data_IF_637855559275
#
_entry.id   IF_637855559275
#
_cell.length_a   1.000
_cell.length_b   1.000
_cell.length_c   1.000
_cell.angle_alpha   90.00
_cell.angle_beta   90.00
_cell.angle_gamma   90.00
#
_symmetry.space_group_name_H-M   'P 1'
#
loop_
_entity.id
_entity.type
_entity.pdbx_description
1 polymer ?
#
# COMPACT_ATOMS: atom_id res chain seq x y z
N UNK A 1 22.06 -18.17 -33.51
CA UNK A 1 21.55 -17.24 -32.51
C UNK A 1 21.22 -17.80 -31.45
N UNK A 2 21.64 -18.03 -29.84
CA UNK A 2 20.56 -18.10 -28.65
C UNK A 2 19.45 -16.87 -28.54
N UNK A 3 18.70 -16.72 -28.76
CA UNK A 3 17.75 -15.77 -28.11
C UNK A 3 17.74 -16.29 -26.65
N UNK A 4 18.13 -15.71 -25.64
CA UNK A 4 18.02 -15.44 -24.35
C UNK A 4 16.12 -15.05 -24.28
N UNK A 5 15.33 -16.18 -23.54
CA UNK A 5 14.15 -15.98 -23.42
C UNK A 5 13.78 -14.81 -21.90
N UNK A 6 13.33 -13.71 -22.58
CA UNK A 6 12.73 -12.70 -21.76
C UNK A 6 12.00 -13.14 -20.59
N UNK A 7 12.13 -13.70 -19.08
CA UNK A 7 10.94 -14.08 -18.45
C UNK A 7 9.97 -12.68 -18.58
N UNK A 8 8.39 -13.16 -18.42
CA UNK A 8 7.68 -12.05 -18.02
C UNK A 8 7.80 -11.35 -16.74
N UNK A 9 7.61 -10.37 -16.95
CA UNK A 9 7.52 -9.40 -15.94
C UNK A 9 6.70 -9.48 -14.86
N UNK A 10 5.82 -10.55 -14.74
CA UNK A 10 4.42 -11.02 -13.97
C UNK A 10 4.67 -11.12 -12.74
N UNK A 11 5.42 -11.43 -12.51
CA UNK A 11 5.74 -12.40 -11.30
C UNK A 11 7.07 -11.76 -9.74
N UNK A 12 6.14 -10.39 -9.38
CA UNK A 12 6.98 -9.58 -8.73
C UNK A 12 5.87 -10.07 -7.59
N UNK A 13 6.08 -10.99 -6.92
CA UNK A 13 5.14 -11.92 -6.18
C UNK A 13 6.16 -10.84 -4.65
N UNK A 14 5.18 -10.29 -4.33
CA UNK A 14 5.56 -9.08 -2.92
C UNK A 14 4.91 -10.05 -1.77
N UNK A 15 4.04 -10.68 -1.84
CA UNK A 15 3.79 -12.04 -0.62
C UNK A 15 5.08 -13.01 -0.29
N UNK A 16 5.51 -12.53 0.66
CA UNK A 16 6.78 -14.01 1.06
C UNK A 16 5.89 -14.37 1.84
N UNK A 17 5.75 -16.37 1.83
CA UNK A 17 4.86 -16.90 3.00
C UNK A 17 5.84 -16.90 4.21
N UNK A 18 5.59 -15.74 5.28
CA UNK A 18 5.94 -15.61 6.77
C UNK A 18 5.29 -16.28 7.70
N UNK A 19 5.25 -16.89 8.25
CA UNK A 19 4.88 -17.15 9.56
C UNK A 19 5.65 -16.77 10.68
N UNK A 20 4.09 -15.61 11.38
CA UNK A 20 4.44 -15.17 12.97
C UNK A 20 4.95 -15.35 13.85
N UNK A 21 6.13 -15.52 14.99
CA UNK A 21 5.55 -16.13 15.99
C UNK A 21 4.85 -16.03 16.75
N UNK A 22 4.47 -14.58 16.71
CA UNK A 22 2.98 -13.49 17.65
C UNK A 22 1.99 -13.43 16.60
N UNK A 23 0.71 -14.63 17.28
CA UNK A 23 -0.23 -14.22 16.88
C UNK A 23 -0.81 -12.33 16.54
N UNK A 24 -0.22 -11.67 17.44
CA UNK A 24 -0.60 -10.06 17.55
C UNK A 24 0.20 -9.52 16.64
N UNK A 25 1.22 -9.98 16.09
CA UNK A 25 2.28 -9.16 14.75
C UNK A 25 1.73 -9.70 14.34
N UNK A 26 1.04 -11.13 13.39
CA UNK A 26 0.42 -11.18 12.89
C UNK A 26 -0.91 -10.54 12.55
N UNK A 27 -1.74 -10.09 13.32
CA UNK A 27 -2.98 -9.96 12.77
C UNK A 27 -2.71 -8.23 12.63
N UNK A 28 -1.72 -7.79 13.41
CA UNK A 28 -0.99 -6.42 12.66
C UNK A 28 -0.66 -6.28 11.37
N UNK A 29 0.09 -6.95 10.93
CA UNK A 29 0.57 -7.28 9.26
C UNK A 29 -0.59 -7.60 8.78
N UNK A 30 -1.50 -8.51 9.19
CA UNK A 30 -3.27 -8.32 8.18
C UNK A 30 -3.74 -7.02 7.87
N UNK A 31 -3.63 -6.18 9.24
CA UNK A 31 -4.25 -5.00 9.47
C UNK A 31 -4.16 -3.72 8.39
N UNK A 32 -2.59 -3.86 8.51
CA UNK A 32 -1.79 -3.15 7.87
C UNK A 32 -1.86 -3.61 6.52
N UNK A 33 -1.70 -4.60 5.91
CA UNK A 33 -1.22 -4.80 4.48
C UNK A 33 -3.19 -4.82 3.88
N UNK A 34 -4.23 -4.98 4.39
CA UNK A 34 -5.40 -4.72 4.25
C UNK A 34 -5.50 -2.97 4.26
N UNK A 35 -5.44 -2.43 4.53
CA UNK A 35 -5.36 -0.81 5.09
C UNK A 35 -4.55 -0.26 3.64
N UNK A 36 -3.50 -0.92 3.44
CA UNK A 36 -2.59 -0.38 2.11
C UNK A 36 -3.24 -0.81 0.93
N UNK A 37 -3.85 -1.99 0.76
CA UNK A 37 -4.13 -2.30 -0.08
C UNK A 37 -5.85 -1.98 -0.82
N UNK A 38 -6.48 -1.53 0.70
CA UNK A 38 -7.70 -0.20 0.14
C UNK A 38 -7.21 0.88 -0.61
N UNK A 39 -6.52 1.58 0.81
CA UNK A 39 -5.92 2.51 0.07
C UNK A 39 -5.18 3.15 -1.28
N UNK A 40 -4.45 1.77 -1.81
CA UNK A 40 -3.80 1.95 -3.02
C UNK A 40 -4.99 1.75 -3.86
N UNK A 41 -6.53 1.02 -3.84
CA UNK A 41 -7.87 1.22 -4.60
C UNK A 41 -8.29 2.38 -4.79
N UNK A 42 -8.30 3.17 -3.84
CA UNK A 42 -8.95 4.08 -3.72
C UNK A 42 -8.33 5.56 -3.90
N UNK A 43 -7.04 5.45 -4.24
CA UNK A 43 -5.95 6.14 -4.90
C UNK A 43 -6.15 5.94 -6.69
N UNK A 44 -6.08 4.46 -7.03
CA UNK A 44 -6.49 3.88 -8.55
C UNK A 44 -7.76 4.34 -8.89
N UNK A 45 -8.98 4.72 -8.13
CA UNK A 45 -9.97 5.21 -8.42
C UNK A 45 -10.01 6.47 -8.57
N UNK A 46 -9.25 7.55 -8.01
CA UNK A 46 -9.56 8.72 -7.85
C UNK A 46 -8.65 8.88 -9.24
N UNK A 47 -7.72 8.16 -9.88
CA UNK A 47 -6.83 8.86 -10.74
C UNK A 47 -8.05 8.78 -11.51
N UNK A 48 -8.22 7.22 -12.36
CA UNK A 48 -9.09 7.42 -13.20
C UNK A 48 -9.93 7.78 -13.39
N UNK A 49 -10.88 8.45 -12.23
CA UNK A 49 -11.99 9.88 -12.33
C UNK A 49 -11.44 11.31 -13.02
N UNK A 50 -10.35 11.44 -12.50
CA UNK A 50 -9.59 12.71 -13.18
C UNK A 50 -9.06 13.11 -14.10
N UNK A 51 -8.32 11.67 -15.01
CA UNK A 51 -7.27 11.86 -15.69
C UNK A 51 -7.73 10.59 -16.55
N UNK A 52 -7.74 10.36 -18.07
CA UNK A 52 -8.02 9.36 -18.81
C UNK A 52 -6.82 8.90 -19.47
N UNK A 53 -5.98 10.17 -19.07
CA UNK A 53 -4.29 9.35 -19.92
C UNK A 53 -3.88 9.94 -18.38
N UNK A 54 -2.90 8.95 -17.81
CA UNK A 54 -1.18 9.67 -17.33
C UNK A 54 -0.87 8.68 -16.74
N UNK A 55 0.60 8.25 -17.04
CA UNK A 55 1.21 7.13 -16.53
C UNK A 55 2.22 8.10 -15.43
N UNK A 56 1.33 9.29 -14.91
CA UNK A 56 2.50 10.58 -13.99
C UNK A 56 2.03 9.74 -12.94
N UNK A 57 2.97 9.47 -11.75
CA UNK A 57 2.72 9.33 -10.33
C UNK A 57 3.16 10.69 -9.88
N UNK A 58 2.21 12.10 -10.68
CA UNK A 58 2.58 13.00 -9.56
C UNK A 58 1.71 13.49 -8.62
N UNK A 59 2.28 13.56 -7.82
CA UNK A 59 1.75 14.47 -6.34
C UNK A 59 1.52 15.23 -6.21
N UNK A 60 0.29 15.96 -6.01
CA UNK A 60 -0.20 17.26 -6.25
C UNK A 60 -0.65 17.70 -4.34
N UNK A 61 0.48 18.65 -3.92
CA UNK A 61 0.13 18.95 -2.32
C UNK A 61 -1.16 19.68 -2.75
N UNK A 62 -1.41 20.16 -3.20
CA UNK A 62 -2.34 21.15 -3.27
C UNK A 62 -4.24 20.48 -3.29
N UNK A 63 -4.23 19.23 -4.21
CA UNK A 63 -4.99 18.35 -4.59
C UNK A 63 -5.53 17.56 -2.87
N UNK A 64 -6.90 18.45 -3.15
CA UNK A 64 -7.55 17.52 -1.68
C UNK A 64 -7.93 16.35 -1.18
N UNK A 65 -7.92 15.29 -2.45
CA UNK A 65 -7.86 13.82 -2.47
C UNK A 65 -6.53 13.43 -1.60
N UNK A 66 -5.69 14.09 -2.54
CA UNK A 66 -4.03 13.56 -2.24
C UNK A 66 -4.13 14.03 -0.48
N UNK A 67 -4.50 15.19 -0.04
CA UNK A 67 -4.41 15.59 1.35
C UNK A 67 -4.89 14.69 2.37
N UNK A 68 -6.19 14.40 2.12
CA UNK A 68 -6.94 13.55 3.14
C UNK A 68 -6.25 12.25 3.09
N UNK A 69 -6.33 11.33 2.15
CA UNK A 69 -5.94 10.16 1.73
C UNK A 69 -3.84 10.15 2.67
N UNK A 70 -3.35 12.02 2.27
CA UNK A 70 -2.31 11.19 3.27
C UNK A 70 -2.57 11.41 4.63
N UNK A 71 -3.74 12.11 4.99
CA UNK A 71 -4.07 12.37 6.99
C UNK A 71 -4.61 10.87 7.27
N UNK A 72 -4.99 10.51 6.37
CA UNK A 72 -5.52 8.86 6.78
C UNK A 72 -5.00 8.02 6.79
N UNK A 73 -3.39 7.82 6.23
CA UNK A 73 -2.27 7.08 6.09
C UNK A 73 -1.87 7.32 7.43
N UNK A 74 -1.52 8.55 7.61
CA UNK A 74 -0.66 9.04 8.52
C UNK A 74 -1.00 8.71 10.02
N UNK A 75 -2.83 8.80 10.32
CA UNK A 75 -3.99 8.38 11.21
C UNK A 75 -3.50 7.24 11.71
N UNK A 76 -3.62 6.11 10.67
CA UNK A 76 -3.53 4.73 11.04
C UNK A 76 -2.70 4.03 11.40
N UNK A 77 -1.09 4.69 10.75
CA UNK A 77 0.05 3.95 10.93
C UNK A 77 0.57 4.84 12.87
N UNK A 78 0.17 5.88 12.49
CA UNK A 78 0.27 7.09 14.66
C UNK A 78 -0.56 5.61 15.68
N UNK A 79 -1.89 5.29 15.14
CA UNK A 79 -2.85 4.37 15.81
C UNK A 79 -2.23 3.09 16.32
N UNK A 80 -1.76 2.51 14.77
CA UNK A 80 -0.62 1.30 14.88
C UNK A 80 0.35 1.22 15.96
N UNK A 81 0.90 1.88 15.85
CA UNK A 81 2.17 2.29 16.43
C UNK A 81 2.04 2.46 17.99
N UNK A 82 1.03 3.33 18.21
CA UNK A 82 0.74 3.22 19.84
C UNK A 82 0.21 2.30 20.21
N UNK A 83 -0.35 0.90 19.11
CA UNK A 83 -0.83 0.12 19.80
C UNK A 83 0.31 -1.10 19.76
N UNK A 84 0.96 -0.78 19.33
CA UNK A 84 2.21 -1.59 19.28
C UNK A 84 3.36 -1.34 21.08
N UNK A 85 2.91 -0.17 21.02
CA UNK A 85 3.66 0.29 21.86
C UNK A 85 3.11 0.41 23.31
N UNK A 86 1.46 0.45 23.82
CA UNK A 86 0.74 0.23 24.49
C UNK A 86 0.88 -1.58 25.24
N UNK A 87 1.46 -2.04 24.25
CA UNK A 87 1.23 -3.90 25.00
C UNK A 87 2.37 -4.09 25.18
N UNK A 88 3.57 -2.95 25.29
CA UNK A 88 4.64 -3.72 26.01
C UNK A 88 5.00 -3.41 27.29
#
# INVERSE_FOLDING_TARGET
MKSNGSKPDSEIMYECDYEFKEKSVEALSEDINTFCIQSLKEIFENRDTKNSNFDSCVYDKNDLFSRQMNEKLIEHFEKSLCLLENIR
#
